data_IF_722873089822
#
_entry.id   IF_722873089822
#
_cell.length_a   1.000
_cell.length_b   1.000
_cell.length_c   1.000
_cell.angle_alpha   90.00
_cell.angle_beta   90.00
_cell.angle_gamma   90.00
#
_symmetry.space_group_name_H-M   'P 1'
#
loop_
_entity.id
_entity.type
_entity.pdbx_description
1 polymer ?
#
# COMPACT_ATOMS: atom_id res chain seq x y z
N UNK A 1 -47.62 -7.55 -4.53
CA UNK A 1 -46.81 -8.11 -5.77
C UNK A 1 -46.20 -7.32 -5.69
N UNK A 2 -44.20 -7.76 -6.00
CA UNK A 2 -43.21 -7.30 -6.32
C UNK A 2 -43.40 -7.02 -7.90
N UNK A 3 -43.12 -5.59 -8.56
CA UNK A 3 -43.32 -5.63 -9.97
C UNK A 3 -41.72 -6.05 -10.05
N UNK A 4 -41.46 -6.48 -11.07
CA UNK A 4 -40.71 -7.58 -11.35
C UNK A 4 -39.24 -6.87 -12.45
N UNK A 5 -40.08 -5.44 -12.33
CA UNK A 5 -39.65 -4.22 -13.19
C UNK A 5 -38.25 -3.89 -11.93
N UNK A 6 -38.88 -3.40 -10.74
CA UNK A 6 -38.36 -3.02 -9.60
C UNK A 6 -37.80 -3.74 -8.89
N UNK A 7 -37.24 -5.00 -8.85
CA UNK A 7 -36.96 -6.07 -8.45
C UNK A 7 -35.13 -6.41 -9.66
N UNK A 8 -35.80 -6.22 -10.96
CA UNK A 8 -34.74 -6.33 -11.75
C UNK A 8 -33.59 -5.00 -11.69
N UNK A 9 -34.71 -3.73 -11.79
CA UNK A 9 -33.74 -2.47 -11.50
C UNK A 9 -32.70 -2.22 -10.26
N UNK A 10 -33.04 -2.87 -9.24
CA UNK A 10 -32.40 -2.75 -7.77
C UNK A 10 -31.27 -3.95 -7.85
N UNK A 11 -31.71 -4.82 -8.62
CA UNK A 11 -30.44 -6.01 -8.79
C UNK A 11 -29.57 -5.12 -9.78
N UNK A 12 -29.78 -5.01 -10.75
CA UNK A 12 -28.76 -4.43 -11.78
C UNK A 12 -28.13 -3.19 -11.39
N UNK A 13 -28.76 -2.13 -10.70
CA UNK A 13 -28.31 -1.40 -10.12
C UNK A 13 -27.02 -1.38 -8.81
N UNK A 14 -27.33 -2.30 -8.18
CA UNK A 14 -26.65 -3.61 -7.21
C UNK A 14 -25.21 -3.86 -8.49
N UNK A 15 -25.55 -4.76 -8.98
CA UNK A 15 -24.92 -5.19 -9.54
C UNK A 15 -23.47 -4.48 -10.33
N UNK A 16 -24.21 -3.31 -11.08
CA UNK A 16 -23.27 -2.00 -11.62
C UNK A 16 -22.51 -1.19 -10.95
N UNK A 17 -23.53 -0.82 -9.86
CA UNK A 17 -22.01 -0.08 -8.37
C UNK A 17 -21.47 -0.98 -8.08
N UNK A 18 -21.51 -2.67 -7.45
CA UNK A 18 -20.65 -3.46 -7.21
C UNK A 18 -19.50 -3.78 -8.33
N UNK A 19 -19.60 -3.80 -9.48
CA UNK A 19 -18.85 -3.97 -11.31
C UNK A 19 -18.07 -2.41 -10.76
N UNK A 20 -18.49 -1.47 -10.91
CA UNK A 20 -17.39 -0.29 -11.03
C UNK A 20 -16.91 -0.20 -9.51
N UNK A 21 -17.49 -0.35 -8.16
CA UNK A 21 -16.81 -0.05 -7.30
C UNK A 21 -16.40 -2.07 -6.72
N UNK A 22 -15.79 -2.54 -7.37
CA UNK A 22 -15.31 -3.69 -7.50
C UNK A 22 -14.81 -3.66 -5.40
N UNK A 23 -15.73 -4.58 -4.59
CA UNK A 23 -16.13 -4.77 -3.52
C UNK A 23 -15.06 -5.98 -3.19
N UNK A 24 -14.59 -6.60 -2.25
CA UNK A 24 -13.47 -8.09 -2.03
C UNK A 24 -14.69 -9.24 -2.92
N UNK A 25 -15.73 -9.66 -2.60
CA UNK A 25 -16.03 -10.65 -3.39
C UNK A 25 -15.99 -10.60 -4.56
N UNK A 26 -16.74 -9.47 -5.67
CA UNK A 26 -16.41 -9.69 -7.19
C UNK A 26 -15.35 -9.87 -7.41
N UNK A 27 -13.96 -9.33 -6.21
CA UNK A 27 -13.08 -9.16 -7.56
C UNK A 27 -12.68 -11.02 -6.83
N UNK A 28 -12.96 -11.79 -6.33
CA UNK A 28 -12.50 -12.99 -5.34
C UNK A 28 -13.56 -14.14 -6.14
N UNK A 29 -14.78 -13.84 -6.82
CA UNK A 29 -15.49 -14.35 -7.53
C UNK A 29 -14.91 -13.78 -9.27
N UNK A 30 -14.18 -13.20 -9.51
CA UNK A 30 -12.99 -12.57 -10.34
C UNK A 30 -13.86 -12.14 -11.42
N UNK A 31 -15.01 -11.52 -11.01
CA UNK A 31 -15.86 -10.16 -12.16
C UNK A 31 -15.58 -8.90 -11.81
N UNK A 32 -14.02 -8.79 -12.41
CA UNK A 32 -13.55 -7.64 -12.79
C UNK A 32 -12.95 -7.40 -13.90
N UNK A 33 -12.99 -6.79 -14.50
CA UNK A 33 -12.42 -5.91 -16.23
C UNK A 33 -10.80 -6.63 -16.04
N UNK A 34 -9.83 -6.42 -15.24
CA UNK A 34 -8.73 -7.57 -15.63
C UNK A 34 -8.76 -8.93 -15.74
N UNK A 35 -9.58 -9.45 -15.03
CA UNK A 35 -10.32 -10.90 -15.46
C UNK A 35 -10.95 -11.21 -16.76
N UNK A 36 -12.11 -10.47 -16.86
CA UNK A 36 -12.62 -10.79 -18.25
C UNK A 36 -12.22 -10.30 -19.01
N UNK A 37 -10.72 -9.41 -19.16
CA UNK A 37 -10.00 -9.13 -20.56
C UNK A 37 -8.64 -9.04 -20.43
N UNK A 38 -8.16 -10.21 -19.83
CA UNK A 38 -6.80 -11.10 -19.05
C UNK A 38 -6.10 -11.16 -20.64
N UNK A 39 -6.41 -11.99 -21.29
CA UNK A 39 -6.08 -11.73 -22.94
C UNK A 39 -5.48 -10.83 -23.36
N UNK A 40 -6.43 -10.01 -23.50
CA UNK A 40 -6.02 -8.68 -24.43
C UNK A 40 -5.35 -8.04 -24.07
N UNK A 41 -5.61 -7.62 -22.11
CA UNK A 41 -4.75 -6.76 -21.38
C UNK A 41 -3.05 -7.55 -21.04
N UNK A 42 -2.63 -8.47 -21.36
CA UNK A 42 -1.25 -9.53 -21.08
C UNK A 42 -1.18 -9.03 -19.59
N UNK A 43 -0.12 -9.40 -19.41
CA UNK A 43 0.56 -9.42 -17.93
C UNK A 43 1.12 -7.81 -18.07
N UNK A 44 0.68 -7.29 -16.19
CA UNK A 44 1.22 -6.07 -15.87
C UNK A 44 2.70 -6.47 -15.33
N UNK A 45 3.36 -7.80 -15.13
CA UNK A 45 4.48 -7.64 -14.71
C UNK A 45 5.78 -7.36 -16.17
N UNK A 46 4.52 -8.19 -17.19
CA UNK A 46 5.34 -7.67 -18.79
C UNK A 46 5.42 -5.85 -19.08
N UNK A 47 4.46 -5.18 -18.70
CA UNK A 47 4.42 -4.21 -19.43
C UNK A 47 3.27 -3.00 -18.71
N UNK A 48 4.14 -2.80 -16.86
CA UNK A 48 3.13 -2.04 -16.21
C UNK A 48 2.05 -0.84 -16.96
N UNK A 49 3.18 0.38 -17.85
CA UNK A 49 2.27 1.30 -18.07
C UNK A 49 1.78 0.79 -19.48
N UNK A 50 1.48 -0.19 -20.26
CA UNK A 50 0.48 -0.78 -22.00
C UNK A 50 -0.39 -1.27 -21.24
N UNK A 51 -0.55 -2.22 -20.27
CA UNK A 51 -1.16 -2.58 -19.64
C UNK A 51 -2.53 -1.85 -18.80
N UNK A 52 -1.89 -1.06 -18.21
CA UNK A 52 -2.97 0.19 -17.64
C UNK A 52 -3.48 1.02 -19.15
N UNK A 53 -2.83 1.13 -19.82
CA UNK A 53 -3.61 2.18 -21.21
C UNK A 53 -3.97 1.07 -21.52
N UNK A 54 -4.29 -0.17 -21.71
CA UNK A 54 -5.17 -0.58 -22.01
C UNK A 54 -6.62 -1.27 -21.24
N UNK A 55 -6.09 -1.58 -20.09
CA UNK A 55 -7.00 -1.67 -18.60
C UNK A 55 -7.98 -0.30 -18.74
N UNK A 56 -7.33 0.82 -18.39
CA UNK A 56 -7.95 2.18 -18.31
C UNK A 56 -9.24 2.29 -19.66
N UNK A 57 -8.47 2.31 -21.18
CA UNK A 57 -9.25 2.64 -22.32
C UNK A 57 -10.48 1.65 -22.30
N UNK A 58 -10.56 0.13 -22.29
CA UNK A 58 -11.44 -0.48 -21.79
C UNK A 58 -12.21 -0.76 -20.54
N UNK A 59 -11.81 -0.56 -19.23
CA UNK A 59 -12.92 -0.01 -18.52
C UNK A 59 -13.26 1.72 -18.82
N UNK A 60 -13.27 2.05 -19.25
CA UNK A 60 -14.39 3.54 -19.76
C UNK A 60 -15.62 2.50 -21.18
N UNK A 61 -14.71 2.01 -21.98
CA UNK A 61 -15.97 1.35 -22.56
C UNK A 61 -16.91 0.35 -21.97
N UNK A 62 -16.38 -0.33 -21.09
CA UNK A 62 -16.98 -1.41 -20.13
C UNK A 62 -18.09 -0.74 -19.88
N UNK A 63 -17.86 0.35 -19.01
CA UNK A 63 -18.19 0.88 -17.90
C UNK A 63 -19.49 2.16 -18.76
N UNK A 64 -19.00 2.78 -19.83
CA UNK A 64 -19.96 3.22 -20.70
C UNK A 64 -21.32 2.14 -20.83
N UNK A 65 -21.13 1.45 -20.96
CA UNK A 65 -22.01 0.35 -21.79
C UNK A 65 -23.03 -0.02 -20.68
N UNK A 66 -22.97 0.36 -19.28
CA UNK A 66 -23.80 -0.09 -18.06
C UNK A 66 -25.35 0.37 -18.60
N UNK A 67 -25.39 1.67 -19.04
CA UNK A 67 -26.97 2.04 -19.45
C UNK A 67 -27.19 1.34 -20.58
N UNK A 68 -26.94 1.48 -20.78
CA UNK A 68 -27.28 0.41 -22.68
C UNK A 68 -27.45 -1.26 -22.19
N UNK A 69 -26.69 -1.63 -21.63
CA UNK A 69 -26.85 -2.92 -20.38
C UNK A 69 -28.08 -2.83 -20.17
N UNK A 70 -28.52 -2.01 -19.13
CA UNK A 70 -29.59 -1.92 -18.46
C UNK A 70 -30.95 -1.60 -19.63
N UNK A 71 -30.72 -1.11 -20.54
CA UNK A 71 -32.27 -0.92 -21.07
C UNK A 71 -32.38 -2.43 -21.90
N UNK A 72 -30.99 -2.80 -22.54
CA UNK A 72 -31.52 -4.04 -22.81
C UNK A 72 -31.74 -5.13 -21.89
N UNK A 73 -31.58 -5.32 -20.61
CA UNK A 73 -31.98 -5.93 -19.87
C UNK A 73 -33.71 -5.39 -19.34
N UNK A 74 -33.99 -4.77 -19.11
CA UNK A 74 -35.16 -3.71 -19.19
C UNK A 74 -36.35 -4.11 -20.38
N UNK A 75 -35.63 -4.68 -21.51
CA UNK A 75 -36.68 -5.15 -22.71
C UNK A 75 -36.53 -6.36 -22.43
N UNK A 76 -35.78 -7.11 -21.72
CA UNK A 76 -36.22 -8.52 -21.68
C UNK A 76 -37.02 -8.74 -20.09
N UNK A 77 -36.25 -8.30 -19.42
CA UNK A 77 -37.63 -8.73 -17.87
C UNK A 77 -38.96 -8.64 -17.93
N UNK A 78 -38.84 -6.85 -19.16
CA UNK A 78 -40.68 -6.71 -18.97
C UNK A 78 -40.96 -6.26 -20.45
N UNK A 79 -41.29 -7.34 -21.60
CA UNK A 79 -41.19 -7.04 -22.62
C UNK A 79 -43.11 -6.67 -22.82
N UNK A 80 -43.77 -6.70 -22.23
CA UNK A 80 -44.59 -6.25 -22.09
C UNK A 80 -45.17 -4.73 -21.93
N UNK A 81 -43.99 -4.23 -21.66
CA UNK A 81 -44.05 -2.80 -21.12
C UNK A 81 -43.64 -1.78 -22.43
N UNK A 82 -43.22 -2.35 -23.34
CA UNK A 82 -43.01 -2.09 -24.80
C UNK A 82 -42.07 -0.44 -24.79
N UNK A 83 -41.08 -0.55 -24.16
CA UNK A 83 -40.32 0.44 -23.71
C UNK A 83 -39.87 1.46 -24.91
N UNK A 84 -40.81 2.03 -25.63
CA UNK A 84 -40.84 2.78 -26.80
C UNK A 84 -41.57 4.55 -26.44
N UNK A 85 -41.61 4.78 -25.32
CA UNK A 85 -42.49 6.16 -24.62
C UNK A 85 -41.00 6.78 -25.02
N UNK A 86 -41.30 8.38 -24.98
CA UNK A 86 -40.33 9.49 -25.23
C UNK A 86 -39.39 9.56 -24.31
N UNK A 87 -39.36 9.17 -22.84
CA UNK A 87 -38.37 9.24 -21.99
C UNK A 87 -37.18 7.82 -22.27
N UNK A 88 -38.08 6.75 -22.42
CA UNK A 88 -37.42 5.28 -23.08
C UNK A 88 -36.45 5.52 -24.10
N UNK A 89 -36.81 6.31 -25.27
CA UNK A 89 -36.37 6.65 -26.55
C UNK A 89 -34.86 7.54 -26.14
N UNK A 90 -34.76 8.85 -25.07
CA UNK A 90 -34.12 9.35 -25.11
C UNK A 90 -33.18 8.89 -24.01
N UNK A 91 -33.26 7.94 -23.09
CA UNK A 91 -32.51 7.31 -22.37
C UNK A 91 -31.77 6.13 -23.31
N UNK A 92 -32.51 5.82 -24.25
CA UNK A 92 -31.68 4.97 -25.17
C UNK A 92 -30.51 5.15 -26.24
N UNK A 93 -31.18 6.87 -26.54
CA UNK A 93 -30.27 7.90 -27.37
C UNK A 93 -29.13 8.18 -26.64
N UNK A 94 -29.04 9.02 -24.93
CA UNK A 94 -28.20 9.18 -24.27
C UNK A 94 -27.25 7.75 -24.09
N UNK A 95 -27.93 6.44 -23.91
CA UNK A 95 -27.08 5.43 -23.38
C UNK A 95 -26.17 5.33 -24.81
N UNK A 96 -26.06 5.14 -26.15
CA UNK A 96 -25.84 4.98 -27.14
C UNK A 96 -25.16 6.23 -27.28
N UNK A 97 -25.47 7.47 -27.53
CA UNK A 97 -24.39 8.41 -27.27
C UNK A 97 -23.17 8.71 -26.63
N UNK A 98 -23.57 7.64 -24.94
CA UNK A 98 -22.20 7.83 -24.49
C UNK A 98 -21.48 6.52 -24.58
N UNK A 99 -21.63 5.42 -25.65
CA UNK A 99 -21.04 4.53 -25.53
C UNK A 99 -20.29 4.81 -26.87
N UNK A 100 -21.11 5.31 -27.92
CA UNK A 100 -20.07 6.07 -29.24
C UNK A 100 -18.98 7.11 -28.75
N UNK A 101 -19.02 7.95 -27.67
CA UNK A 101 -17.94 8.80 -27.21
C UNK A 101 -17.07 8.34 -26.51
N UNK A 102 -17.13 7.12 -25.98
CA UNK A 102 -16.51 6.08 -25.70
C UNK A 102 -15.55 5.54 -26.46
N UNK A 103 -15.99 5.10 -26.95
CA UNK A 103 -15.11 4.42 -28.19
C UNK A 103 -14.42 5.36 -29.37
N UNK A 104 -15.10 6.61 -29.72
CA UNK A 104 -14.61 7.85 -29.99
C UNK A 104 -13.50 8.08 -29.72
N UNK A 105 -13.48 7.95 -27.99
CA UNK A 105 -12.14 8.56 -27.46
C UNK A 105 -10.97 7.60 -27.32
N UNK A 106 -11.64 6.01 -27.22
CA UNK A 106 -10.29 5.39 -27.45
C UNK A 106 -9.81 5.54 -28.44
N UNK A 107 -10.67 5.25 -29.54
CA UNK A 107 -9.95 5.29 -30.80
C UNK A 107 -9.23 6.83 -31.25
N UNK A 108 -9.39 7.77 -30.54
CA UNK A 108 -8.72 8.70 -30.60
C UNK A 108 -7.18 8.86 -29.88
N UNK A 109 -7.10 8.34 -28.69
CA UNK A 109 -6.19 7.90 -28.03
C UNK A 109 -5.29 6.68 -29.20
N UNK A 110 -5.52 5.94 -29.66
CA UNK A 110 -5.07 4.86 -29.83
C UNK A 110 -4.11 4.88 -31.47
N UNK A 111 -4.97 6.49 -32.41
CA UNK A 111 -4.34 7.29 -33.64
C UNK A 111 -2.99 7.49 -33.45
N UNK A 112 -2.24 7.89 -32.37
CA UNK A 112 -1.36 8.28 -32.16
C UNK A 112 -0.32 7.59 -31.43
N UNK A 113 0.12 6.26 -31.08
CA UNK A 113 0.33 5.06 -30.61
C UNK A 113 0.04 5.58 -28.90
N UNK A 114 -1.17 6.02 -28.44
CA UNK A 114 -1.16 6.27 -27.52
C UNK A 114 -0.90 7.45 -26.93
N UNK A 115 -0.32 8.07 -27.15
CA UNK A 115 0.37 9.53 -27.05
C UNK A 115 -0.71 10.34 -26.13
N UNK A 116 -1.93 10.56 -26.65
CA UNK A 116 -2.95 11.11 -26.01
C UNK A 116 -3.54 10.78 -25.52
N UNK A 117 -3.46 9.49 -24.38
CA UNK A 117 -3.87 9.12 -23.42
C UNK A 117 -3.90 10.02 -22.21
N UNK A 118 -4.31 9.79 -21.12
CA UNK A 118 -4.03 10.86 -20.18
C UNK A 118 -2.98 10.10 -19.65
N UNK A 119 -2.35 8.68 -19.24
CA UNK A 119 -1.13 7.97 -18.79
C UNK A 119 -0.12 8.39 -19.14
N UNK A 120 0.03 8.74 -21.04
CA UNK A 120 1.14 9.03 -21.90
C UNK A 120 1.54 10.17 -21.87
N UNK A 121 0.28 11.06 -21.21
CA UNK A 121 0.63 13.00 -20.53
C UNK A 121 0.77 13.37 -19.60
N UNK A 122 0.80 12.24 -18.52
CA UNK A 122 1.04 11.95 -17.25
C UNK A 122 2.76 11.86 -17.26
N UNK A 123 3.09 11.03 -18.61
CA UNK A 123 4.86 10.64 -18.61
C UNK A 123 5.10 11.71 -18.82
N UNK A 124 4.80 12.68 -20.06
CA UNK A 124 5.11 13.41 -21.05
C UNK A 124 5.56 14.90 -19.76
N UNK A 125 5.06 14.85 -18.42
CA UNK A 125 5.33 15.70 -17.54
C UNK A 125 6.79 15.22 -16.85
N UNK A 126 7.17 14.12 -17.24
CA UNK A 126 8.77 13.62 -16.57
C UNK A 126 9.39 13.10 -17.75
N UNK A 127 9.31 13.85 -18.84
CA UNK A 127 10.77 13.94 -19.72
C UNK A 127 11.27 14.69 -19.40
N UNK A 128 12.49 14.25 -18.61
CA UNK A 128 13.41 15.44 -18.64
C UNK A 128 14.86 14.06 -18.94
N UNK A 129 15.75 15.06 -19.49
CA UNK A 129 17.11 14.35 -19.88
C UNK A 129 18.00 13.11 -18.99
N UNK A 130 18.21 12.38 -18.60
CA UNK A 130 18.41 11.58 -20.07
C UNK A 130 16.62 11.11 -21.36
N UNK A 131 15.66 11.19 -20.53
CA UNK A 131 14.91 11.03 -21.34
C UNK A 131 14.70 11.42 -22.72
N UNK A 132 14.29 10.91 -23.94
CA UNK A 132 13.55 11.32 -25.09
C UNK A 132 12.50 11.44 -25.47
N UNK A 133 11.49 11.08 -24.63
CA UNK A 133 9.72 10.60 -24.95
C UNK A 133 9.07 10.55 -23.79
N UNK A 134 7.94 10.18 -23.48
CA UNK A 134 7.36 9.69 -22.83
C UNK A 134 6.98 8.13 -22.52
N UNK A 135 7.85 7.38 -23.91
CA UNK A 135 7.68 5.92 -23.89
C UNK A 135 9.32 5.74 -23.06
N UNK A 136 10.73 6.40 -23.13
CA UNK A 136 11.60 6.02 -22.81
C UNK A 136 11.28 5.74 -21.09
N UNK A 137 10.19 7.29 -20.74
CA UNK A 137 10.07 7.40 -18.82
C UNK A 137 9.01 5.40 -18.96
N UNK A 138 7.79 5.74 -20.31
CA UNK A 138 7.37 4.32 -19.46
C UNK A 138 7.80 3.33 -19.52
N UNK A 139 9.26 2.70 -20.45
CA UNK A 139 10.57 1.52 -20.39
C UNK A 139 11.21 1.73 -19.51
N UNK A 140 11.24 2.87 -18.33
CA UNK A 140 12.35 2.87 -17.24
C UNK A 140 11.51 2.50 -16.08
N UNK A 141 9.50 2.86 -15.87
CA UNK A 141 8.98 2.59 -15.17
C UNK A 141 8.84 0.82 -15.12
N UNK A 142 8.54 0.22 -16.59
CA UNK A 142 8.61 -0.94 -16.52
C UNK A 142 9.44 -2.10 -16.24
N UNK A 143 10.43 -1.45 -16.31
CA UNK A 143 12.46 -2.08 -15.98
C UNK A 143 12.22 -2.42 -14.67
N UNK A 144 12.09 -0.89 -13.94
CA UNK A 144 11.95 -0.83 -12.35
C UNK A 144 10.65 -2.00 -11.20
N UNK A 145 9.71 -1.69 -12.55
CA UNK A 145 8.40 -2.54 -11.83
C UNK A 145 8.69 -3.84 -11.71
N UNK A 146 9.48 -4.46 -12.87
CA UNK A 146 10.02 -5.75 -12.64
C UNK A 146 11.19 -6.19 -11.52
N UNK A 147 11.18 -5.62 -10.78
CA UNK A 147 11.90 -5.57 -9.64
C UNK A 147 11.65 -6.04 -8.56
N UNK A 148 12.03 -7.39 -7.58
CA UNK A 148 11.83 -8.08 -6.67
C UNK A 148 11.31 -6.71 -5.47
N UNK A 149 12.46 -5.99 -5.30
CA UNK A 149 12.67 -4.43 -4.73
C UNK A 149 11.84 -3.17 -4.97
N UNK A 150 10.65 -3.82 -4.44
CA UNK A 150 9.22 -2.76 -4.33
C UNK A 150 8.06 -2.83 -3.59
N UNK A 151 7.75 -1.65 -2.96
CA UNK A 151 6.66 -1.65 -2.27
C UNK A 151 5.41 -1.46 -2.85
N UNK A 152 4.53 -2.93 -2.40
CA UNK A 152 3.20 -2.77 -2.82
C UNK A 152 1.95 -2.97 -2.12
N UNK A 153 1.07 -2.08 -2.11
CA UNK A 153 0.17 -2.16 -1.09
C UNK A 153 -1.48 -2.16 -1.29
N UNK A 154 -2.34 -2.90 -1.60
CA UNK A 154 -3.53 -2.59 -2.04
C UNK A 154 -3.74 -3.83 -3.00
N UNK A 155 -5.44 -3.30 -3.80
CA UNK A 155 -5.42 -4.38 -5.03
C UNK A 155 -5.25 -4.29 -6.39
N UNK A 156 -4.54 -4.99 -7.06
CA UNK A 156 -4.04 -4.69 -8.64
C UNK A 156 -5.51 -3.58 -9.25
N UNK A 157 -5.94 -3.58 -9.46
CA UNK A 157 -6.93 -2.49 -10.01
C UNK A 157 -7.11 -0.99 -9.24
N UNK A 158 -6.28 -1.57 -7.62
CA UNK A 158 -6.27 -0.06 -6.89
C UNK A 158 -5.58 -0.27 -5.84
N UNK A 159 -3.80 0.37 -6.36
CA UNK A 159 -3.04 -0.16 -5.46
C UNK A 159 -1.66 1.14 -5.39
N UNK A 160 -1.62 1.33 -4.42
CA UNK A 160 -0.48 2.52 -4.34
C UNK A 160 1.65 1.19 -4.44
N UNK A 161 1.91 1.46 -5.71
CA UNK A 161 3.62 0.67 -5.40
C UNK A 161 4.58 1.99 -5.37
N UNK A 162 5.57 1.71 -4.88
CA UNK A 162 6.83 2.39 -4.82
C UNK A 162 8.23 1.31 -4.89
N UNK A 163 8.56 1.93 -5.97
CA UNK A 163 10.13 1.76 -6.88
C UNK A 163 10.78 2.62 -6.00
N UNK A 164 12.09 2.30 -6.96
CA UNK A 164 13.47 3.19 -6.50
C UNK A 164 13.56 4.47 -6.61
N UNK A 165 12.60 4.95 -7.61
CA UNK A 165 12.66 6.14 -7.83
C UNK A 165 11.03 6.48 -8.17
N UNK A 166 9.97 5.98 -8.17
CA UNK A 166 8.32 6.14 -8.75
C UNK A 166 7.59 6.08 -7.44
N UNK A 167 6.75 6.82 -6.83
CA UNK A 167 5.55 6.42 -6.48
C UNK A 167 4.33 6.53 -7.28
N UNK A 168 3.69 5.92 -7.50
CA UNK A 168 2.57 5.17 -8.27
C UNK A 168 1.40 5.05 -7.58
N UNK A 169 0.41 5.88 -8.07
CA UNK A 169 -1.30 5.14 -6.96
C UNK A 169 -2.15 4.51 -8.36
N UNK A 170 -2.14 3.56 -8.58
CA UNK A 170 -3.53 3.17 -9.64
C UNK A 170 -4.43 3.46 -8.81
N UNK A 171 -5.43 3.69 -9.53
CA UNK A 171 -7.05 3.58 -9.55
C UNK A 171 -7.62 3.28 -10.57
N UNK A 172 -8.70 2.72 -10.65
CA UNK A 172 -9.71 2.52 -11.46
C UNK A 172 -9.72 3.18 -13.14
N UNK A 173 -9.50 4.52 -12.98
CA UNK A 173 -9.56 5.08 -14.19
C UNK A 173 -8.38 5.76 -14.63
N UNK A 174 -7.34 6.30 -13.44
CA UNK A 174 -5.96 7.03 -13.85
C UNK A 174 -4.79 6.76 -12.83
N UNK A 175 -3.91 7.18 -13.40
CA UNK A 175 -2.29 6.19 -12.65
C UNK A 175 -1.89 7.82 -12.09
N UNK A 176 -1.86 7.91 -11.05
CA UNK A 176 -0.95 9.00 -10.07
C UNK A 176 0.72 8.68 -10.29
N UNK A 177 1.47 9.53 -10.58
CA UNK A 177 2.71 9.29 -10.71
C UNK A 177 4.35 10.88 -10.28
N UNK A 178 4.31 10.19 -9.43
CA UNK A 178 5.53 11.14 -8.81
C UNK A 178 6.90 10.53 -8.60
N UNK A 179 8.01 11.22 -9.16
CA UNK A 179 9.68 10.88 -8.30
C UNK A 179 9.80 10.98 -7.15
N UNK A 180 10.38 9.74 -6.58
CA UNK A 180 10.59 10.37 -5.52
C UNK A 180 11.87 11.68 -4.81
N UNK A 181 12.53 11.48 -5.85
CA UNK A 181 13.31 12.76 -5.66
C UNK A 181 12.77 14.18 -5.63
N UNK A 182 11.75 14.35 -6.24
CA UNK A 182 10.85 15.52 -6.57
C UNK A 182 9.29 15.82 -5.61
N UNK A 183 9.47 14.72 -5.06
CA UNK A 183 8.02 14.59 -4.05
C UNK A 183 8.33 14.40 -2.23
N UNK A 184 7.43 15.28 -2.13
CA UNK A 184 7.14 15.59 -0.43
C UNK A 184 6.06 14.18 0.07
N UNK A 185 6.06 13.44 0.63
CA UNK A 185 5.22 12.83 1.49
C UNK A 185 4.73 13.43 3.15
N UNK A 186 2.97 13.68 3.03
CA UNK A 186 3.00 13.72 4.47
C UNK A 186 2.10 13.14 4.45
N UNK A 187 1.48 12.71 5.80
CA UNK A 187 0.44 12.39 7.10
C UNK A 187 -0.20 12.90 7.08
N UNK A 188 -1.75 13.25 6.60
CA UNK A 188 -2.41 13.86 6.78
C UNK A 188 -3.63 13.75 7.65
N UNK A 189 -4.37 12.51 8.07
CA UNK A 189 -5.04 11.72 8.73
C UNK A 189 -4.55 9.95 9.08
N UNK A 190 -4.90 9.47 10.29
CA UNK A 190 -5.29 8.63 10.57
C UNK A 190 -6.46 8.03 10.84
N UNK A 191 -7.19 6.96 10.78
CA UNK A 191 -8.51 6.65 11.04
C UNK A 191 -8.43 5.47 11.44
N UNK A 192 -8.91 5.10 12.62
CA UNK A 192 -9.31 3.62 13.46
C UNK A 192 -10.46 3.24 13.00
N UNK A 193 -10.83 1.91 12.21
CA UNK A 193 -11.51 1.10 11.78
C UNK A 193 -11.78 -0.05 12.98
N UNK A 194 -12.44 -0.24 14.03
CA UNK A 194 -13.37 -1.46 14.68
C UNK A 194 -13.53 -2.33 14.47
N UNK A 195 -13.89 -2.52 13.27
CA UNK A 195 -14.62 -3.10 12.35
C UNK A 195 -14.14 -3.60 11.15
N UNK A 196 -12.66 -4.28 11.25
CA UNK A 196 -12.77 -5.20 10.17
C UNK A 196 -12.82 -6.50 10.36
N UNK A 197 -13.76 -7.50 9.06
CA UNK A 197 -13.57 -8.29 8.97
C UNK A 197 -13.20 -9.43 9.43
N UNK A 198 -11.83 -9.07 9.29
CA UNK A 198 -10.67 -10.30 8.68
C UNK A 198 -9.82 -10.42 10.02
N UNK A 199 -9.91 -9.26 11.04
CA UNK A 199 -9.02 -8.90 12.32
C UNK A 199 -9.75 -8.66 13.04
N UNK A 200 -9.34 -9.46 14.31
CA UNK A 200 -9.31 -9.22 15.60
C UNK A 200 -9.43 -8.34 16.52
N UNK A 201 -8.17 -7.40 15.66
CA UNK A 201 -7.42 -6.23 16.33
C UNK A 201 -7.83 -4.63 15.83
N UNK A 202 -8.27 -3.68 15.89
CA UNK A 202 -8.36 -2.62 15.22
C UNK A 202 -7.48 -2.19 14.68
N UNK A 203 -8.05 -2.01 12.98
CA UNK A 203 -7.20 -1.43 12.04
C UNK A 203 -7.10 -0.10 11.66
N UNK A 204 -5.93 0.67 12.04
CA UNK A 204 -5.84 2.22 11.69
C UNK A 204 -5.28 1.97 10.46
N UNK A 205 -5.52 3.17 9.29
CA UNK A 205 -5.89 3.44 8.16
C UNK A 205 -5.04 4.81 8.10
N UNK A 206 -3.80 5.12 7.70
CA UNK A 206 -3.25 6.18 7.82
C UNK A 206 -3.42 6.32 6.02
N UNK A 207 -3.75 8.18 5.88
CA UNK A 207 -3.86 8.49 4.40
C UNK A 207 -2.56 9.44 4.71
N UNK A 208 -1.80 9.60 3.53
CA UNK A 208 -0.78 10.50 3.45
C UNK A 208 -0.48 11.17 1.79
N UNK A 209 -0.55 12.05 2.11
CA UNK A 209 -0.68 13.14 0.66
C UNK A 209 0.54 13.17 -0.11
N UNK A 210 0.86 13.15 -1.43
CA UNK A 210 2.19 13.45 -1.59
C UNK A 210 1.89 14.44 -2.56
N UNK A 211 2.85 15.80 -2.52
CA UNK A 211 2.82 16.52 -2.83
C UNK A 211 3.96 16.10 -4.76
N UNK A 212 4.21 16.75 -5.42
CA UNK A 212 5.71 17.23 -6.33
C UNK A 212 6.16 18.29 -6.54
N UNK A 213 6.90 18.28 -6.62
CA UNK A 213 7.55 20.17 -6.71
C UNK A 213 7.73 20.54 -8.32
N UNK A 214 7.34 19.27 -9.03
CA UNK A 214 7.00 19.32 -10.32
C UNK A 214 5.45 20.21 -10.27
N UNK A 215 5.39 21.46 -11.38
CA UNK A 215 3.70 21.67 -11.13
C UNK A 215 2.77 21.44 -11.75
N UNK A 216 3.68 20.10 -12.93
CA UNK A 216 2.43 19.40 -13.93
C UNK A 216 1.96 18.09 -12.92
N UNK A 217 2.62 18.13 -12.13
CA UNK A 217 2.33 16.76 -11.47
C UNK A 217 0.98 17.10 -10.27
N UNK A 218 -0.01 16.74 -10.62
CA UNK A 218 -0.97 17.18 -9.32
C UNK A 218 -0.88 16.11 -8.17
N UNK A 219 -1.40 16.75 -7.10
CA UNK A 219 -1.33 16.14 -5.86
C UNK A 219 -2.37 14.73 -5.44
N UNK A 220 -1.99 13.54 -4.57
CA UNK A 220 -2.82 12.84 -4.39
C UNK A 220 -2.43 12.15 -3.36
N UNK A 221 -3.97 11.26 -3.30
CA UNK A 221 -3.58 10.85 -1.41
C UNK A 221 -2.77 9.73 -1.37
N UNK A 222 -2.22 8.74 -1.19
CA UNK A 222 -2.30 7.54 -0.95
C UNK A 222 -3.08 7.17 0.54
N UNK A 223 -3.13 5.74 0.80
CA UNK A 223 -3.89 4.80 1.93
C UNK A 223 -3.13 3.71 1.87
N UNK A 224 -2.87 3.79 3.08
CA UNK A 224 -2.22 2.01 3.92
C UNK A 224 -2.76 1.92 5.08
N UNK A 225 -2.52 0.76 5.52
CA UNK A 225 -2.50 -0.01 7.18
C UNK A 225 -1.47 0.44 7.74
N UNK A 226 -1.41 0.87 9.08
CA UNK A 226 -0.46 1.18 9.73
C UNK A 226 0.72 0.16 10.14
N UNK A 227 0.25 -0.71 9.90
CA UNK A 227 1.01 -1.87 10.27
C UNK A 227 2.23 -2.11 8.54
N UNK A 228 1.83 -1.73 7.82
CA UNK A 228 2.83 -1.44 6.31
C UNK A 228 3.30 0.00 6.18
N UNK A 229 3.61 0.57 7.54
CA UNK A 229 4.02 2.23 7.35
C UNK A 229 5.35 2.06 7.71
N UNK A 230 5.88 1.20 8.17
CA UNK A 230 7.14 0.99 8.74
C UNK A 230 7.98 0.13 7.17
N UNK A 231 7.59 -0.41 6.23
CA UNK A 231 8.04 -0.82 5.31
C UNK A 231 8.13 0.21 3.98
N UNK A 232 6.15 1.04 4.20
CA UNK A 232 6.65 2.25 3.19
C UNK A 232 7.93 2.91 3.64
N UNK A 233 8.00 3.47 4.79
CA UNK A 233 9.38 4.06 5.39
C UNK A 233 10.55 3.85 4.90
N UNK A 234 10.91 2.52 5.18
CA UNK A 234 12.06 2.24 4.42
C UNK A 234 12.55 2.68 2.95
N UNK A 235 11.12 1.64 2.20
CA UNK A 235 11.35 1.79 0.33
C UNK A 235 11.05 3.75 0.10
N UNK A 236 10.54 4.42 0.79
CA UNK A 236 10.09 6.01 0.33
C UNK A 236 11.86 6.25 0.93
N UNK A 237 12.82 7.12 -0.45
CA UNK A 237 13.39 7.76 -0.32
C UNK A 237 13.22 9.92 0.07
N UNK A 238 11.56 9.53 -0.48
CA UNK A 238 11.34 10.67 -0.17
C UNK A 238 10.90 11.50 1.39
N UNK A 239 11.17 12.50 2.01
CA UNK A 239 10.90 12.60 3.53
C UNK A 239 9.70 12.73 3.80
N UNK A 240 9.61 11.90 4.89
CA UNK A 240 8.09 11.76 5.30
C UNK A 240 7.85 13.30 6.60
N UNK A 241 6.61 14.18 6.25
CA UNK A 241 6.23 14.69 7.15
C UNK A 241 4.98 14.18 7.61
N UNK A 242 4.98 14.93 9.34
CA UNK A 242 3.76 14.86 9.74
C UNK A 242 3.43 15.70 9.77
N UNK A 243 2.09 15.77 9.54
CA UNK A 243 1.26 16.92 9.60
C UNK A 243 0.87 17.57 11.33
N UNK A 244 1.00 18.55 11.52
CA UNK A 244 0.80 19.14 13.09
C UNK A 244 -0.17 18.18 14.24
N UNK A 245 -1.46 18.29 13.41
CA UNK A 245 -2.65 17.72 14.02
C UNK A 245 -2.74 15.93 13.79
N UNK A 246 -1.84 14.85 13.33
CA UNK A 246 -1.91 13.96 12.87
C UNK A 246 -1.02 13.28 14.23
N UNK A 247 -1.89 12.76 14.95
CA UNK A 247 -0.77 11.66 15.38
C UNK A 247 -1.18 10.31 15.31
N UNK A 248 0.44 9.62 14.55
CA UNK A 248 0.07 8.46 14.04
C UNK A 248 0.43 7.75 15.39
N UNK A 249 -0.58 6.60 15.73
CA UNK A 249 -0.71 5.80 17.11
C UNK A 249 0.68 4.94 16.75
N UNK A 250 1.34 5.40 16.86
CA UNK A 250 2.25 4.06 17.08
C UNK A 250 2.17 3.22 18.02
N UNK A 251 2.41 1.73 17.76
CA UNK A 251 2.07 0.92 19.29
C UNK A 251 3.30 1.16 19.93
N UNK A 252 2.92 1.10 21.79
CA UNK A 252 3.74 2.03 22.71
C UNK A 252 4.92 0.46 22.56
N UNK A 253 4.97 -0.51 21.95
CA UNK A 253 5.77 -1.34 21.98
C UNK A 253 6.95 -0.89 20.91
N UNK A 254 6.46 -0.43 19.49
CA UNK A 254 7.16 -0.20 18.17
C UNK A 254 7.73 1.39 19.07
N UNK A 255 7.41 2.30 19.49
CA UNK A 255 8.18 3.53 20.19
C UNK A 255 9.22 2.83 21.20
N UNK A 256 8.41 1.81 22.06
CA UNK A 256 9.41 1.23 22.98
C UNK A 256 10.73 0.55 22.48
N UNK A 257 10.44 -0.13 21.10
CA UNK A 257 12.06 -0.39 20.23
C UNK A 257 12.81 0.12 19.57
N UNK A 258 12.17 1.87 18.63
CA UNK A 258 13.02 2.74 18.72
C UNK A 258 13.77 3.49 19.74
N UNK A 259 13.26 3.93 20.95
CA UNK A 259 13.83 4.08 22.37
C UNK A 259 14.53 3.03 22.41
N UNK A 260 14.59 1.70 23.03
CA UNK A 260 15.19 0.70 23.61
C UNK A 260 16.65 0.70 22.41
N UNK A 261 16.31 0.94 20.81
CA UNK A 261 17.68 0.72 20.06
C UNK A 261 18.75 2.05 20.38
N UNK A 262 17.75 3.09 20.94
CA UNK A 262 18.51 4.61 20.31
C UNK A 262 19.04 4.25 22.07
N UNK A 263 18.66 4.13 23.14
CA UNK A 263 19.35 3.56 24.74
C UNK A 263 20.61 2.79 24.08
N UNK A 264 20.55 1.90 23.44
CA UNK A 264 21.57 0.91 23.96
C UNK A 264 22.71 1.43 22.68
N UNK A 265 22.24 2.05 21.35
CA UNK A 265 23.53 2.77 21.03
C UNK A 265 24.58 3.55 21.45
N UNK A 266 23.97 3.88 22.78
CA UNK A 266 24.34 4.92 23.76
C UNK A 266 25.67 3.94 24.63
N UNK A 267 24.89 2.77 25.00
CA UNK A 267 25.63 1.71 26.08
C UNK A 267 27.03 1.21 25.88
N UNK A 268 28.08 0.54 26.18
CA UNK A 268 29.27 0.23 25.96
C UNK A 268 28.72 -0.64 24.89
N UNK A 269 29.89 -0.89 24.10
CA UNK A 269 29.43 -1.55 22.95
C UNK A 269 30.28 -3.37 23.37
N UNK A 270 29.97 -4.30 23.10
CA UNK A 270 30.77 -5.67 23.18
C UNK A 270 31.59 -5.66 22.36
N UNK A 271 32.96 -5.87 22.16
CA UNK A 271 34.33 -6.67 22.00
C UNK A 271 33.57 -7.94 21.17
N UNK A 272 33.73 -8.74 20.52
CA UNK A 272 34.07 -9.91 20.41
C UNK A 272 35.09 -10.39 20.53
N UNK A 273 35.24 -11.61 21.09
CA UNK A 273 36.49 -12.27 21.23
C UNK A 273 36.95 -13.04 19.57
N UNK A 274 38.27 -13.20 19.89
CA UNK A 274 39.46 -13.13 18.77
C UNK A 274 38.55 -14.90 18.29
N UNK A 275 38.63 -14.96 16.97
CA UNK A 275 37.75 -16.43 16.93
C UNK A 275 36.39 -16.74 16.95
N UNK A 276 35.80 -15.36 17.82
CA UNK A 276 34.35 -16.47 17.91
C UNK A 276 33.44 -16.24 16.71
N UNK A 277 32.74 -16.85 16.34
CA UNK A 277 31.65 -16.19 15.28
C UNK A 277 30.36 -16.10 15.45
N UNK A 278 29.41 -15.35 14.56
CA UNK A 278 28.14 -14.86 15.29
C UNK A 278 27.24 -15.78 14.70
N UNK A 279 26.51 -16.78 15.37
CA UNK A 279 25.10 -17.35 14.80
C UNK A 279 24.53 -16.57 14.67
N UNK A 280 23.38 -17.01 13.56
CA UNK A 280 22.14 -16.27 13.68
C UNK A 280 21.10 -16.58 14.49
N UNK A 281 20.42 -15.36 15.04
CA UNK A 281 19.29 -14.62 15.76
C UNK A 281 18.36 -16.07 16.38
N UNK A 282 19.12 -16.29 17.88
CA UNK A 282 17.99 -17.84 17.86
C UNK A 282 15.78 -17.23 17.76
N UNK A 283 15.95 -15.85 18.06
CA UNK A 283 14.15 -15.68 18.17
C UNK A 283 13.81 -15.21 16.46
N UNK A 284 14.55 -14.80 15.39
CA UNK A 284 13.94 -14.32 13.96
C UNK A 284 14.16 -15.50 12.99
N UNK A 285 15.80 -15.99 13.30
CA UNK A 285 16.68 -16.69 12.10
C UNK A 285 16.91 -15.93 10.97
N UNK A 286 16.65 -14.51 11.50
CA UNK A 286 16.97 -13.67 9.91
C UNK A 286 18.79 -13.27 9.71
N UNK A 287 18.93 -12.59 11.08
CA UNK A 287 20.14 -12.08 11.27
C UNK A 287 21.04 -12.08 11.93
N UNK A 288 22.58 -12.10 11.82
CA UNK A 288 23.52 -12.48 12.86
C UNK A 288 22.63 -12.09 14.43
N UNK A 289 23.42 -12.70 15.66
CA UNK A 289 22.99 -12.31 16.65
C UNK A 289 24.12 -10.81 17.08
N UNK A 290 23.54 -9.86 17.21
CA UNK A 290 24.04 -8.72 17.57
C UNK A 290 23.74 -7.72 18.88
N UNK A 291 23.35 -8.93 20.17
CA UNK A 291 23.18 -7.64 20.95
C UNK A 291 24.06 -8.68 22.21
N UNK A 292 24.39 -8.44 23.30
CA UNK A 292 25.00 -8.97 24.61
C UNK A 292 24.62 -8.83 25.68
N UNK A 293 24.44 -9.48 26.83
CA UNK A 293 24.10 -8.70 28.14
C UNK A 293 25.25 -9.14 28.61
N UNK A 294 25.75 -7.91 29.34
CA UNK A 294 26.68 -7.50 30.23
C UNK A 294 26.44 -6.73 31.38
N UNK A 295 26.86 -7.07 32.56
CA UNK A 295 25.95 -5.88 33.72
C UNK A 295 26.79 -4.87 33.71
N UNK A 296 26.31 -3.76 33.59
CA UNK A 296 27.09 -2.88 33.45
C UNK A 296 26.12 -1.45 33.96
N UNK A 297 25.21 -1.58 34.35
CA UNK A 297 24.56 -1.19 36.02
C UNK A 297 25.15 -1.17 37.14
N UNK A 298 24.97 -0.19 37.52
CA UNK A 298 25.27 -0.03 39.17
C UNK A 298 23.88 -0.25 40.29
N UNK A 299 22.86 -1.05 39.50
CA UNK A 299 21.57 -1.42 40.68
C UNK A 299 21.92 -2.80 41.29
N UNK A 300 21.48 -2.93 42.35
CA UNK A 300 21.54 -4.15 42.90
C UNK A 300 20.87 -5.19 42.49
N UNK A 301 20.19 -4.73 41.90
CA UNK A 301 18.57 -6.35 41.06
C UNK A 301 19.26 -7.32 39.86
N UNK A 302 20.33 -6.54 38.88
CA UNK A 302 20.75 -7.09 37.37
C UNK A 302 22.15 -8.26 38.21
N UNK A 303 21.94 -8.96 36.75
CA UNK A 303 22.74 -10.17 37.62
C UNK A 303 23.37 -10.40 36.19
N UNK A 304 24.57 -10.92 36.50
CA UNK A 304 25.65 -11.15 35.69
C UNK A 304 24.97 -12.20 34.97
N UNK A 305 24.74 -12.02 33.22
CA UNK A 305 24.60 -12.54 32.11
C UNK A 305 26.20 -13.65 31.59
N UNK A 306 26.11 -14.85 31.74
CA UNK A 306 26.81 -15.80 30.99
C UNK A 306 26.48 -16.20 29.41
N UNK A 307 25.37 -15.84 29.71
CA UNK A 307 24.96 -16.14 27.69
C UNK A 307 25.99 -16.14 26.23
N UNK A 308 26.74 -16.62 25.62
CA UNK A 308 26.95 -15.98 24.21
C UNK A 308 25.97 -14.87 23.90
N UNK A 309 26.59 -14.50 23.14
CA UNK A 309 25.20 -13.33 22.28
C UNK A 309 24.83 -14.47 21.23
N UNK A 310 23.30 -14.56 21.67
CA UNK A 310 22.77 -15.61 20.98
C UNK A 310 21.18 -14.80 20.07
N UNK A 311 21.13 -13.30 20.43
CA UNK A 311 20.03 -12.31 19.94
C UNK A 311 20.31 -11.17 19.08
N UNK A 312 19.96 -11.01 18.23
CA UNK A 312 19.89 -9.79 17.36
C UNK A 312 19.00 -8.20 18.52
N UNK A 313 18.97 -7.18 18.67
CA UNK A 313 18.76 -6.11 19.05
C UNK A 313 17.47 -5.85 19.19
N UNK A 314 17.01 -6.27 17.79
CA UNK A 314 15.40 -5.95 17.61
C UNK A 314 14.45 -6.99 18.52
N UNK A 315 14.87 -8.43 18.13
CA UNK A 315 14.28 -9.82 18.90
C UNK A 315 14.68 -9.88 20.43
N UNK A 316 15.68 -9.17 21.19
CA UNK A 316 16.19 -8.81 22.58
C UNK A 316 14.81 -7.59 22.93
N UNK A 317 15.13 -6.41 22.33
CA UNK A 317 14.24 -5.52 22.31
C UNK A 317 12.32 -6.19 22.56
N UNK A 318 12.04 -6.79 21.87
CA UNK A 318 10.41 -7.43 21.34
C UNK A 318 10.43 -8.37 22.88
N UNK A 319 11.43 -9.26 23.68
CA UNK A 319 11.37 -9.94 24.65
C UNK A 319 10.90 -8.62 25.78
N UNK A 320 11.96 -8.22 26.37
CA UNK A 320 12.44 -7.22 26.82
C UNK A 320 10.91 -6.22 26.93
N UNK A 321 9.59 -5.74 25.73
CA UNK A 321 8.67 -5.35 25.57
C UNK A 321 7.64 -6.40 26.27
N UNK A 322 7.34 -7.43 25.86
CA UNK A 322 7.04 -8.58 26.29
C UNK A 322 6.76 -8.76 27.59
N UNK A 323 7.58 -8.28 28.68
CA UNK A 323 8.30 -8.43 30.01
C UNK A 323 7.14 -7.82 31.04
N UNK A 324 6.37 -6.21 30.12
CA UNK A 324 6.47 -4.51 30.85
C UNK A 324 4.81 -4.80 30.62
N UNK A 325 3.99 -4.04 31.59
CA UNK A 325 3.10 -3.54 31.99
C UNK A 325 2.76 -2.86 31.02
N UNK A 326 1.90 -2.83 30.24
CA UNK A 326 0.94 -1.94 28.89
C UNK A 326 0.19 -0.78 29.68
N UNK A 327 0.02 -1.11 30.80
CA UNK A 327 -0.78 0.09 32.18
C UNK A 327 0.29 0.99 32.55
N UNK A 328 1.32 0.81 32.35
CA UNK A 328 2.67 1.78 33.21
C UNK A 328 3.24 1.89 32.00
N UNK A 329 3.72 2.63 31.17
CA UNK A 329 4.77 2.96 30.06
C UNK A 329 5.87 3.98 30.52
N UNK A 330 5.57 4.78 31.45
CA UNK A 330 6.67 5.20 32.38
C UNK A 330 7.79 4.68 33.00
N UNK A 331 7.04 3.49 33.18
CA UNK A 331 8.16 2.34 33.67
C UNK A 331 9.09 1.75 32.94
N UNK A 332 8.89 1.69 31.49
CA UNK A 332 9.16 0.57 30.60
C UNK A 332 10.69 0.83 30.79
N UNK A 333 11.30 1.78 30.16
CA UNK A 333 12.98 2.32 30.65
C UNK A 333 13.32 1.96 31.60
N UNK A 334 13.11 1.86 33.11
CA UNK A 334 13.92 1.41 33.74
C UNK A 334 13.37 0.22 34.54
N UNK A 335 12.92 -0.68 34.00
CA UNK A 335 12.25 -1.87 34.44
C UNK A 335 13.57 -3.02 34.20
N UNK A 336 13.22 -4.08 34.69
CA UNK A 336 14.60 -5.42 34.74
C UNK A 336 13.60 -6.73 34.25
N UNK A 337 14.34 -6.78 33.36
CA UNK A 337 13.35 -8.32 32.99
C UNK A 337 14.49 -9.21 32.60
N UNK A 338 14.32 -10.99 32.83
CA UNK A 338 14.84 -11.91 32.72
C UNK A 338 15.61 -11.93 31.50
N UNK A 339 17.08 -12.39 31.10
CA UNK A 339 17.49 -12.72 30.17
C UNK A 339 16.34 -14.35 29.31
N UNK A 340 15.89 -14.09 28.17
CA UNK A 340 15.57 -15.30 27.48
C UNK A 340 15.99 -16.42 27.29
N UNK A 341 17.31 -16.32 28.11
CA UNK A 341 17.98 -18.04 27.90
C UNK A 341 18.61 -18.17 29.01
N UNK A 342 19.23 -17.81 30.13
CA UNK A 342 19.76 -18.04 31.35
C UNK A 342 18.63 -16.94 32.54
N UNK A 343 17.39 -16.50 32.62
CA UNK A 343 16.73 -15.92 33.35
C UNK A 343 17.66 -14.90 34.36
N UNK A 344 19.08 -14.61 34.11
CA UNK A 344 19.49 -13.55 34.67
C UNK A 344 18.78 -12.24 34.91
N UNK A 345 18.54 -11.73 35.83
CA UNK A 345 18.26 -10.03 35.53
C UNK A 345 18.80 -9.30 34.86
N UNK A 346 18.64 -8.29 34.12
CA UNK A 346 19.25 -7.30 33.53
C UNK A 346 18.25 -6.11 32.79
N UNK A 347 18.67 -4.61 33.17
CA UNK A 347 17.88 -3.66 32.82
C UNK A 347 18.76 -3.20 31.41
N UNK A 348 18.36 -2.23 30.81
CA UNK A 348 18.40 -1.49 29.34
C UNK A 348 19.52 -1.37 29.17
N UNK A 349 20.26 -1.00 30.74
CA UNK A 349 21.73 -0.50 30.44
C UNK A 349 22.94 -1.79 30.28
N UNK A 350 22.17 -2.72 30.50
CA UNK A 350 22.99 -4.27 30.80
C UNK A 350 23.39 -4.57 29.34
N UNK A 351 22.47 -4.24 28.06
CA UNK A 351 22.78 -4.44 26.51
C UNK A 351 23.60 -3.76 26.30
N UNK A 352 24.39 -4.50 25.75
CA UNK A 352 25.58 -3.99 24.76
C UNK A 352 25.18 -4.14 22.86
N UNK A 353 25.97 -3.68 22.18
CA UNK A 353 25.22 -3.63 20.79
C UNK A 353 27.06 -4.15 20.63
N UNK A 354 26.83 -5.95 20.01
CA UNK A 354 27.87 -6.57 19.51
C UNK A 354 28.88 -5.76 17.95
N UNK A 355 30.00 -5.45 18.37
CA UNK A 355 30.94 -5.22 17.37
C UNK A 355 32.02 -5.69 16.70
#
# INVERSE_FOLDING_TARGET
MESPELSFTLAYVVLSFCFVFTPNEFRSAGLTIQNLFSSWLGSEDVGFIQYHIRRTSITIVVHSALPLGYYMGMCVAAPEKNLVGDSWRAFLLLSLCLQSVSWIIVFYWSRRRWHNHPISKVLQAHVQPPFSSWGSVAVSINTEFRHIDKFATGAPGARVIVTDTWVLKVTTYHIYMALQSDCHVTVTESTQHHLSPDSASPTEILTLRVDSINPAVTPFNIKLNSAEYAELREKLRAPIRNSPNVVIHRTLGELFLETFKAQVDLNQPYALPHGQELEPCIGCMQVPANAKLVTLCHEADCQQCHCRPMWCLLCLGRWFASRLDEQTPETWLSSRVPCPTCRAKFCILDVCAVR
#
